data_IF_551605886636
#
_entry.id   IF_551605886636
#
_cell.length_a   1.000
_cell.length_b   1.000
_cell.length_c   1.000
_cell.angle_alpha   90.00
_cell.angle_beta   90.00
_cell.angle_gamma   90.00
#
_symmetry.space_group_name_H-M   'P 1'
#
loop_
_entity.id
_entity.type
_entity.pdbx_description
1 polymer ?
#
# COMPACT_ATOMS: atom_id res chain seq x y z
N UNK A 1 15.87 -2.61 3.02
CA UNK A 1 14.30 -3.76 2.89
C UNK A 1 14.26 -3.84 1.58
N UNK A 2 14.54 -3.64 0.45
CA UNK A 2 14.37 -3.97 -0.47
C UNK A 2 15.50 -5.76 -0.65
N UNK A 3 16.72 -5.48 -0.60
CA UNK A 3 17.45 -6.24 -0.15
C UNK A 3 17.01 -7.68 0.58
N UNK A 4 16.58 -7.46 1.86
CA UNK A 4 16.44 -8.30 2.92
C UNK A 4 15.16 -9.33 2.52
N UNK A 5 14.00 -8.45 1.50
CA UNK A 5 13.09 -9.14 1.16
C UNK A 5 13.41 -10.37 0.21
N UNK A 6 14.32 -9.72 -1.32
CA UNK A 6 14.51 -10.36 -1.68
C UNK A 6 15.23 -11.45 -1.80
N UNK A 7 16.52 -11.63 -0.76
CA UNK A 7 17.40 -12.41 -0.24
C UNK A 7 16.34 -14.04 0.88
N UNK A 8 15.34 -12.93 1.23
CA UNK A 8 14.64 -14.35 1.80
C UNK A 8 14.89 -13.80 3.65
N UNK A 9 15.74 -12.82 3.71
CA UNK A 9 16.45 -12.98 5.17
C UNK A 9 15.11 -11.84 5.62
N UNK A 10 13.77 -10.99 5.82
CA UNK A 10 13.05 -10.45 5.72
C UNK A 10 11.79 -11.36 5.32
N UNK A 11 11.26 -12.13 5.93
CA UNK A 11 10.24 -12.76 5.87
C UNK A 11 8.69 -12.26 6.01
N UNK A 12 8.34 -12.74 4.65
CA UNK A 12 7.15 -11.66 3.50
C UNK A 12 6.27 -13.21 3.48
N UNK A 13 4.99 -13.18 3.72
CA UNK A 13 4.24 -14.21 3.48
C UNK A 13 3.34 -14.31 1.75
N UNK A 14 2.99 -12.85 2.03
CA UNK A 14 2.78 -12.55 0.51
C UNK A 14 3.22 -11.57 0.34
N UNK A 15 3.78 -10.96 -1.17
CA UNK A 15 4.18 -9.90 -1.47
C UNK A 15 3.66 -9.41 -2.85
N UNK A 16 3.41 -8.26 -2.58
CA UNK A 16 2.94 -7.82 -4.48
C UNK A 16 3.31 -6.83 -4.69
N UNK A 17 3.47 -7.60 -5.89
CA UNK A 17 4.66 -6.14 -6.76
C UNK A 17 3.45 -5.57 -7.41
N UNK A 18 3.72 -3.91 -7.54
CA UNK A 18 2.35 -2.94 -8.44
C UNK A 18 3.63 -2.62 -9.27
N UNK A 19 3.27 -2.52 -10.60
CA UNK A 19 3.73 -1.80 -11.60
C UNK A 19 3.20 -0.98 -12.87
N UNK A 20 3.73 -0.95 -13.47
CA UNK A 20 2.49 0.13 -14.92
C UNK A 20 3.03 -0.12 -16.30
N UNK A 21 2.83 0.40 -16.86
CA UNK A 21 3.44 0.35 -18.70
C UNK A 21 4.86 1.34 -18.55
N UNK A 22 5.00 2.40 -18.00
CA UNK A 22 6.32 3.07 -17.84
C UNK A 22 7.13 1.66 -16.98
N UNK A 23 6.92 1.15 -16.47
CA UNK A 23 8.00 0.62 -15.34
C UNK A 23 7.60 -0.77 -15.13
N UNK A 24 7.74 -1.53 -16.68
CA UNK A 24 7.18 -2.86 -16.32
C UNK A 24 8.04 -4.04 -15.10
N UNK A 25 7.35 -4.59 -14.73
CA UNK A 25 7.99 -4.99 -12.94
C UNK A 25 8.43 -6.15 -13.54
N UNK A 26 8.40 -6.94 -14.91
CA UNK A 26 8.38 -8.30 -15.27
C UNK A 26 10.06 -8.73 -15.16
N UNK A 27 11.12 -7.44 -15.09
CA UNK A 27 12.52 -7.63 -14.67
C UNK A 27 12.73 -8.30 -13.08
N UNK A 28 11.80 -6.99 -12.66
CA UNK A 28 12.25 -7.73 -11.61
C UNK A 28 11.41 -8.75 -11.17
N UNK A 29 10.38 -9.60 -11.19
CA UNK A 29 9.85 -10.34 -10.73
C UNK A 29 10.89 -11.85 -11.59
N UNK A 30 11.14 -11.29 -12.51
CA UNK A 30 12.45 -12.46 -13.17
C UNK A 30 13.27 -13.17 -11.39
N UNK A 31 13.68 -11.56 -11.04
CA UNK A 31 14.60 -11.36 -10.25
C UNK A 31 14.32 -12.36 -9.08
N UNK A 32 12.71 -12.66 -8.74
CA UNK A 32 12.18 -13.09 -7.57
C UNK A 32 12.09 -14.45 -7.84
N UNK A 33 11.47 -14.82 -9.16
CA UNK A 33 11.69 -16.28 -9.64
C UNK A 33 12.73 -16.86 -9.03
N UNK A 34 14.14 -16.21 -9.92
CA UNK A 34 15.62 -16.76 -9.74
C UNK A 34 15.65 -17.01 -8.16
N UNK A 35 15.70 -16.00 -7.09
CA UNK A 35 15.72 -15.69 -5.84
C UNK A 35 15.15 -16.94 -5.16
N UNK A 36 13.59 -17.23 -5.60
CA UNK A 36 12.70 -18.11 -4.81
C UNK A 36 12.99 -19.05 -5.31
N UNK A 37 12.98 -19.78 -6.29
CA UNK A 37 14.06 -21.52 -6.89
C UNK A 37 15.24 -21.36 -6.23
N UNK A 38 16.24 -20.88 -6.00
CA UNK A 38 17.21 -21.09 -5.52
C UNK A 38 17.09 -21.73 -3.63
N UNK A 39 16.17 -20.98 -3.19
CA UNK A 39 15.68 -21.02 -1.02
C UNK A 39 14.45 -22.19 -0.94
N UNK A 40 13.55 -22.51 -2.40
CA UNK A 40 12.76 -23.24 -1.95
C UNK A 40 13.12 -24.70 -2.79
N UNK A 41 12.17 -25.98 -2.25
CA UNK A 41 12.22 -26.91 -2.63
C UNK A 41 11.57 -26.72 -4.35
N UNK A 42 10.76 -26.37 -4.71
CA UNK A 42 9.65 -26.38 -5.44
C UNK A 42 9.11 -25.07 -5.32
N UNK A 43 8.76 -24.35 -6.76
CA UNK A 43 7.86 -23.10 -7.26
C UNK A 43 6.93 -23.14 -8.05
N UNK A 44 5.94 -22.99 -7.86
CA UNK A 44 4.84 -22.94 -8.64
C UNK A 44 4.31 -21.45 -9.27
N UNK A 45 5.02 -21.75 -10.85
CA UNK A 45 4.89 -20.40 -11.55
C UNK A 45 3.31 -20.60 -12.02
N UNK A 46 2.68 -19.74 -11.58
CA UNK A 46 1.54 -19.57 -12.43
C UNK A 46 1.67 -18.51 -13.69
N UNK A 47 1.28 -18.35 -14.96
CA UNK A 47 1.70 -17.83 -15.93
C UNK A 47 -0.05 -17.25 -16.94
N UNK A 48 -0.53 -15.58 -16.57
CA UNK A 48 -1.62 -15.00 -17.37
C UNK A 48 -0.90 -14.48 -18.48
N UNK A 49 -0.38 -14.06 -18.35
CA UNK A 49 0.16 -12.82 -19.58
C UNK A 49 1.12 -13.81 -20.61
N UNK A 50 2.40 -14.46 -20.39
CA UNK A 50 3.02 -15.25 -21.10
C UNK A 50 3.12 -16.70 -21.42
N UNK A 51 3.49 -17.69 -22.26
CA UNK A 51 3.66 -19.02 -21.83
C UNK A 51 4.48 -19.17 -21.03
N UNK A 52 4.54 -20.45 -20.11
CA UNK A 52 5.38 -20.75 -19.15
C UNK A 52 6.76 -20.93 -19.39
N UNK A 53 7.33 -21.28 -20.67
CA UNK A 53 8.53 -21.52 -21.23
C UNK A 53 9.40 -20.11 -21.43
N UNK A 54 8.38 -19.27 -21.53
CA UNK A 54 9.07 -17.77 -21.79
C UNK A 54 9.91 -17.48 -20.77
N UNK A 55 9.26 -17.73 -19.29
CA UNK A 55 9.89 -17.71 -18.12
C UNK A 55 11.42 -18.48 -17.89
N UNK A 56 11.07 -19.78 -18.32
CA UNK A 56 11.92 -21.48 -18.14
C UNK A 56 13.11 -20.57 -18.59
N UNK A 57 12.87 -20.63 -19.92
CA UNK A 57 14.34 -20.35 -21.11
C UNK A 57 15.22 -19.15 -20.09
N UNK A 58 14.54 -18.68 -19.30
CA UNK A 58 15.57 -17.71 -18.64
C UNK A 58 16.10 -18.24 -17.44
N UNK A 59 15.96 -19.39 -17.03
CA UNK A 59 16.32 -20.18 -15.37
C UNK A 59 17.69 -21.15 -16.11
N UNK A 60 18.96 -21.19 -15.61
CA UNK A 60 19.68 -22.42 -15.43
C UNK A 60 18.67 -23.53 -14.98
N UNK A 61 19.06 -24.85 -15.75
CA UNK A 61 18.63 -26.46 -15.43
C UNK A 61 18.23 -26.54 -14.37
N UNK A 62 19.16 -26.44 -13.20
CA UNK A 62 18.74 -26.83 -12.01
C UNK A 62 17.49 -26.09 -11.14
N UNK A 63 17.38 -24.72 -11.60
CA UNK A 63 16.44 -24.25 -11.31
C UNK A 63 14.98 -24.52 -12.26
N UNK A 64 14.92 -24.94 -13.01
CA UNK A 64 14.36 -24.98 -14.21
C UNK A 64 13.62 -26.38 -13.70
N UNK A 65 14.28 -27.51 -13.13
CA UNK A 65 13.67 -28.76 -12.40
C UNK A 65 12.88 -28.30 -11.39
N UNK A 66 13.11 -27.23 -10.51
CA UNK A 66 12.33 -26.75 -9.12
C UNK A 66 11.08 -26.19 -9.78
N UNK A 67 10.71 -25.84 -10.58
CA UNK A 67 9.39 -24.97 -11.33
C UNK A 67 8.65 -25.60 -11.71
N UNK A 68 7.63 -25.72 -11.41
CA UNK A 68 6.21 -26.32 -11.37
C UNK A 68 4.96 -25.22 -12.10
N UNK A 69 5.27 -25.20 -13.80
CA UNK A 69 4.29 -24.54 -14.56
C UNK A 69 3.14 -24.24 -14.63
N UNK A 70 1.90 -23.61 -14.28
CA UNK A 70 0.75 -23.56 -14.77
C UNK A 70 0.54 -22.44 -15.64
N UNK A 71 -0.18 -22.72 -16.52
CA UNK A 71 -1.10 -21.98 -17.78
C UNK A 71 -2.27 -21.21 -16.71
N UNK A 72 -2.06 -20.13 -16.39
CA UNK A 72 -2.84 -19.55 -15.55
C UNK A 72 -4.59 -19.33 -16.98
N UNK A 73 -4.21 -19.38 -17.63
CA UNK A 73 -5.41 -18.76 -18.67
C UNK A 73 -6.31 -20.01 -18.69
N UNK A 74 -5.89 -21.18 -18.06
CA UNK A 74 -6.57 -22.64 -18.21
C UNK A 74 -7.48 -22.43 -16.72
N UNK A 75 -7.23 -21.97 -16.09
CA UNK A 75 -7.97 -21.76 -14.79
C UNK A 75 -9.57 -20.93 -14.92
N UNK A 76 -9.45 -20.26 -16.23
CA UNK A 76 -10.48 -19.33 -16.78
C UNK A 76 -11.46 -19.81 -17.52
N UNK A 77 -12.59 -20.44 -17.26
CA UNK A 77 -13.52 -21.13 -18.05
C UNK A 77 -14.53 -20.13 -18.51
N UNK A 78 -15.42 -20.64 -19.78
CA UNK A 78 -15.95 -19.17 -20.43
C UNK A 78 -17.08 -19.95 -21.14
N UNK A 79 -18.49 -19.73 -20.91
CA UNK A 79 -18.83 -18.66 -20.10
C UNK A 79 -18.56 -19.08 -18.62
N UNK A 80 -18.47 -18.07 -17.56
CA UNK A 80 -18.13 -17.80 -16.36
C UNK A 80 -19.51 -18.35 -15.81
N UNK A 81 -19.84 -19.45 -15.77
CA UNK A 81 -20.57 -20.54 -15.31
C UNK A 81 -20.33 -21.13 -13.89
N UNK A 82 -20.59 -20.36 -13.00
CA UNK A 82 -20.39 -21.17 -11.76
C UNK A 82 -19.42 -20.17 -10.62
N UNK A 83 -19.47 -18.99 -9.97
CA UNK A 83 -18.35 -18.49 -9.27
C UNK A 83 -18.18 -18.78 -8.17
N UNK A 84 -18.91 -19.97 -7.95
CA UNK A 84 -18.18 -20.93 -6.72
C UNK A 84 -17.07 -21.53 -6.26
N UNK A 85 -16.81 -21.82 -7.75
CA UNK A 85 -15.61 -22.46 -7.65
C UNK A 85 -14.06 -21.97 -8.11
N UNK A 86 -13.24 -21.69 -7.17
CA UNK A 86 -11.68 -21.00 -7.13
C UNK A 86 -10.99 -21.89 -8.38
N UNK A 87 -10.86 -22.04 -9.35
CA UNK A 87 -9.90 -23.29 -9.96
C UNK A 87 -9.06 -22.29 -10.11
N UNK A 88 -7.93 -21.46 -9.85
CA UNK A 88 -6.90 -21.01 -9.70
C UNK A 88 -6.28 -21.42 -8.27
N UNK A 89 -7.22 -21.53 -7.04
CA UNK A 89 -6.86 -22.57 -6.35
C UNK A 89 -6.52 -23.96 -5.94
N UNK A 90 -7.64 -24.45 -7.09
CA UNK A 90 -7.73 -25.94 -7.10
C UNK A 90 -6.63 -26.45 -7.96
N UNK A 91 -6.01 -25.48 -8.93
CA UNK A 91 -5.39 -25.90 -9.88
C UNK A 91 -3.30 -25.80 -8.94
N UNK A 92 -3.23 -24.87 -8.54
CA UNK A 92 -2.39 -24.36 -7.49
C UNK A 92 -2.38 -25.54 -6.39
N UNK A 93 -3.23 -25.68 -5.53
CA UNK A 93 -3.18 -26.66 -4.53
C UNK A 93 -2.68 -28.15 -5.22
N UNK A 94 -4.05 -28.72 -6.27
CA UNK A 94 -2.92 -30.05 -6.55
C UNK A 94 -1.87 -29.99 -7.53
N UNK A 95 -1.04 -29.11 -7.72
CA UNK A 95 0.65 -28.72 -8.13
C UNK A 95 0.94 -28.87 -6.47
N UNK A 96 0.58 -28.59 -5.94
CA UNK A 96 1.44 -28.31 -4.10
C UNK A 96 1.33 -29.76 -3.76
N UNK A 97 0.09 -30.38 -4.01
CA UNK A 97 -0.36 -31.73 -3.27
C UNK A 97 1.05 -32.91 -3.37
N UNK A 98 1.48 -32.59 -4.58
CA UNK A 98 2.53 -33.40 -5.27
C UNK A 98 3.63 -33.16 -5.10
N UNK A 99 4.14 -32.45 -4.32
CA UNK A 99 5.89 -31.67 -4.06
C UNK A 99 5.65 -31.79 -2.49
N UNK A 100 6.53 -32.32 -1.75
CA UNK A 100 7.29 -32.40 -0.65
C UNK A 100 8.27 -31.06 -0.24
N UNK A 101 8.42 -30.54 0.73
CA UNK A 101 9.31 -29.73 1.11
C UNK A 101 8.38 -28.25 1.50
N UNK A 102 9.45 -27.24 1.34
CA UNK A 102 8.94 -25.94 1.18
C UNK A 102 8.67 -25.38 0.07
N UNK A 103 7.31 -25.14 -0.34
CA UNK A 103 7.11 -24.72 -1.99
C UNK A 103 6.82 -22.94 -1.73
N UNK A 104 7.07 -22.20 -2.87
CA UNK A 104 6.70 -21.11 -3.18
C UNK A 104 5.47 -20.67 -4.56
N UNK A 105 4.69 -19.78 -4.22
CA UNK A 105 3.46 -19.70 -5.20
C UNK A 105 4.07 -18.05 -6.35
N UNK A 106 3.94 -17.84 -7.40
CA UNK A 106 4.65 -16.69 -8.05
C UNK A 106 3.60 -16.54 -9.47
N UNK A 107 2.63 -15.66 -9.41
CA UNK A 107 1.74 -15.24 -9.90
C UNK A 107 2.38 -14.01 -10.81
N UNK A 108 2.67 -14.25 -12.36
CA UNK A 108 3.20 -13.23 -13.07
C UNK A 108 2.73 -12.25 -13.53
N UNK A 109 1.02 -11.85 -13.06
CA UNK A 109 -0.01 -10.82 -13.33
C UNK A 109 -1.10 -11.77 -12.95
N UNK A 110 -2.21 -10.64 -11.85
CA UNK A 110 -2.92 -11.26 -11.57
C UNK A 110 -3.87 -10.32 -12.22
N UNK A 111 -3.75 -9.16 -13.22
CA UNK A 111 -4.58 -8.30 -14.00
C UNK A 111 -5.67 -8.93 -14.76
N UNK A 112 -5.23 -10.08 -15.61
CA UNK A 112 -6.14 -10.97 -16.14
C UNK A 112 -7.48 -11.98 -15.67
N UNK A 113 -6.55 -12.17 -14.20
CA UNK A 113 -7.68 -12.84 -13.22
C UNK A 113 -8.99 -11.94 -12.76
N UNK A 114 -8.20 -10.62 -12.21
CA UNK A 114 -8.70 -9.46 -11.60
C UNK A 114 -9.73 -9.06 -12.41
N UNK A 115 -9.72 -8.92 -13.75
CA UNK A 115 -10.29 -8.64 -14.98
C UNK A 115 -11.60 -9.65 -15.27
N UNK A 116 -11.36 -11.05 -15.14
CA UNK A 116 -12.99 -11.61 -14.89
C UNK A 116 -13.35 -12.25 -13.68
N UNK A 117 -12.85 -11.65 -12.26
CA UNK A 117 -13.30 -12.26 -11.42
C UNK A 117 -13.50 -11.25 -10.07
N UNK A 118 -14.55 -10.89 -9.45
CA UNK A 118 -14.26 -9.68 -8.58
C UNK A 118 -13.26 -9.84 -7.48
N UNK A 119 -12.80 -8.54 -7.42
CA UNK A 119 -11.85 -8.13 -6.70
C UNK A 119 -11.82 -9.23 -5.27
N UNK A 120 -12.46 -8.85 -4.34
CA UNK A 120 -12.84 -10.05 -3.25
C UNK A 120 -12.91 -11.78 -3.29
N UNK A 121 -12.66 -12.12 -4.10
CA UNK A 121 -12.79 -13.46 -4.77
C UNK A 121 -11.05 -13.50 -4.53
N UNK A 122 -10.36 -12.52 -5.88
CA UNK A 122 -9.18 -12.96 -5.65
C UNK A 122 -8.37 -12.98 -4.60
N UNK A 123 -8.95 -11.66 -3.35
CA UNK A 123 -8.32 -11.56 -1.93
C UNK A 123 -8.49 -13.15 -1.49
N UNK A 124 -9.19 -13.66 -1.46
CA UNK A 124 -9.62 -15.32 -0.75
C UNK A 124 -8.58 -16.06 -1.31
N UNK A 125 -8.56 -16.27 -2.72
CA UNK A 125 -7.75 -16.96 -3.37
C UNK A 125 -5.88 -16.85 -2.56
N UNK A 126 -6.05 -15.78 -3.01
CA UNK A 126 -4.95 -15.51 -2.54
C UNK A 126 -4.00 -15.42 -0.74
N UNK A 127 -4.87 -14.99 -0.02
CA UNK A 127 -5.08 -15.49 1.41
C UNK A 127 -5.19 -17.00 1.56
N UNK A 128 -5.61 -17.25 1.11
CA UNK A 128 -6.02 -19.23 0.83
C UNK A 128 -4.43 -19.66 0.81
N UNK A 129 -4.46 -19.47 -0.68
CA UNK A 129 -2.94 -20.00 -0.96
C UNK A 129 -1.63 -19.62 0.48
N UNK A 130 -1.67 -17.89 0.68
CA UNK A 130 -0.15 -17.53 1.63
C UNK A 130 -0.66 -18.25 3.02
N UNK A 131 -1.21 -18.84 3.25
CA UNK A 131 -2.19 -19.49 4.58
C UNK A 131 -1.52 -20.85 4.55
N UNK A 132 -1.94 -21.44 3.32
CA UNK A 132 -1.85 -22.70 2.90
C UNK A 132 -0.41 -23.26 3.43
N UNK A 133 -0.37 -25.08 4.18
CA UNK A 133 0.33 -25.76 4.81
C UNK A 133 1.62 -25.76 3.62
N UNK A 134 2.87 -25.76 3.94
CA UNK A 134 4.21 -26.05 3.04
C UNK A 134 4.10 -24.73 1.85
N UNK A 135 3.41 -23.96 1.98
CA UNK A 135 3.83 -23.24 1.39
C UNK A 135 4.57 -21.58 2.12
N UNK A 136 5.80 -21.09 1.78
CA UNK A 136 6.55 -20.32 2.21
C UNK A 136 6.35 -18.51 2.05
N UNK A 137 5.91 -18.38 0.35
CA UNK A 137 5.83 -17.13 0.36
C UNK A 137 4.60 -17.33 -1.16
N UNK A 138 4.16 -16.23 -1.35
CA UNK A 138 3.43 -16.45 -2.22
C UNK A 138 3.78 -14.82 -2.92
N UNK A 139 4.02 -14.62 -3.94
CA UNK A 139 4.41 -13.56 -4.75
C UNK A 139 3.54 -13.05 -6.34
N UNK A 140 2.99 -11.81 -6.38
CA UNK A 140 2.26 -11.90 -7.64
C UNK A 140 2.15 -10.34 -7.92
N UNK A 141 2.28 -9.96 -9.17
CA UNK A 141 2.03 -8.76 -10.07
C UNK A 141 0.93 -8.04 -10.25
N UNK A 142 0.76 -6.68 -10.14
CA UNK A 142 -0.35 -6.55 -10.98
C UNK A 142 0.11 -4.78 -11.35
N UNK A 143 -0.43 -5.02 -12.51
CA UNK A 143 -0.41 -3.77 -13.68
C UNK A 143 -1.33 -2.52 -13.10
N UNK A 144 -0.98 -1.31 -12.09
CA UNK A 144 -1.96 -0.54 -11.77
C UNK A 144 -2.37 0.89 -12.76
N UNK A 145 -2.15 0.65 -14.16
CA UNK A 145 -2.45 1.27 -15.04
C UNK A 145 -4.03 0.93 -15.47
N UNK A 146 -4.25 -0.82 -15.14
CA UNK A 146 -5.40 -1.66 -15.85
C UNK A 146 -6.48 -1.17 -14.88
N UNK A 147 -5.71 -1.61 -13.45
CA UNK A 147 -6.84 -1.54 -12.24
C UNK A 147 -7.39 0.33 -11.66
N UNK A 148 -8.09 0.32 -11.50
CA UNK A 148 -8.95 1.70 -10.43
C UNK A 148 -7.87 1.33 -8.87
N UNK A 149 -7.79 2.80 -8.25
CA UNK A 149 -6.50 2.40 -6.97
C UNK A 149 -7.32 1.85 -6.26
N UNK A 150 -8.73 1.61 -5.93
CA UNK A 150 -9.13 1.32 -4.40
C UNK A 150 -9.29 -0.51 -5.17
N UNK A 151 -9.33 -0.99 -6.22
CA UNK A 151 -9.15 -2.46 -6.45
C UNK A 151 -7.13 -2.48 -5.96
N UNK A 152 -6.74 -1.61 -6.83
CA UNK A 152 -5.29 -2.13 -6.23
C UNK A 152 -5.17 -2.27 -4.51
N UNK A 153 -5.57 -1.16 -4.13
CA UNK A 153 -5.98 -0.78 -2.49
C UNK A 153 -6.27 -1.96 -1.64
N UNK A 154 -7.60 -2.56 -2.35
CA UNK A 154 -8.16 -3.88 -2.14
C UNK A 154 -7.03 -5.07 -1.52
N UNK A 155 -6.19 -6.00 -2.63
CA UNK A 155 -5.49 -6.30 -2.57
C UNK A 155 -4.25 -5.81 -2.00
N UNK A 156 -3.42 -4.92 -2.16
CA UNK A 156 -2.36 -4.46 -1.18
C UNK A 156 -2.78 -4.73 0.19
N UNK A 157 -3.83 -4.54 0.75
CA UNK A 157 -4.37 -4.45 1.71
C UNK A 157 -3.83 -6.07 2.75
N UNK A 158 -4.39 -6.96 1.97
CA UNK A 158 -3.92 -8.34 1.87
C UNK A 158 -2.36 -8.99 2.17
N UNK A 159 -1.74 -8.23 1.62
CA UNK A 159 -0.29 -8.36 1.59
C UNK A 159 0.13 -7.84 2.26
N UNK A 160 1.02 -8.81 3.27
CA UNK A 160 2.48 -8.18 4.29
C UNK A 160 3.59 -7.53 3.71
N UNK A 161 3.68 -7.68 1.64
CA UNK A 161 5.06 -6.58 1.57
C UNK A 161 3.97 -6.02 0.60
N UNK A 162 3.81 -5.02 0.15
CA UNK A 162 4.02 -4.06 -1.29
C UNK A 162 5.05 -3.28 -1.57
N UNK A 163 5.17 -3.56 -3.32
CA UNK A 163 6.63 -3.09 -3.58
C UNK A 163 6.13 -2.24 -5.13
N UNK A 164 6.40 -1.08 -4.82
CA UNK A 164 5.63 -0.43 -5.76
C UNK A 164 6.64 0.47 -6.81
N UNK A 165 7.21 -0.14 -8.27
CA UNK A 165 8.16 0.08 -8.79
C UNK A 165 7.69 1.15 -9.78
N UNK A 166 8.66 2.16 -9.49
CA UNK A 166 8.46 3.59 -10.73
C UNK A 166 9.60 3.09 -11.49
N UNK A 167 9.69 3.90 -12.78
CA UNK A 167 10.70 4.29 -13.44
C UNK A 167 11.39 5.67 -13.14
N UNK A 168 12.62 5.63 -13.12
CA UNK A 168 13.46 6.34 -13.06
C UNK A 168 14.20 6.58 -14.32
N UNK A 169 14.88 8.19 -14.43
CA UNK A 169 15.89 8.05 -15.85
C UNK A 169 16.44 7.54 -16.09
N UNK A 170 16.21 6.53 -17.61
CA UNK A 170 17.67 5.71 -18.03
C UNK A 170 17.28 4.45 -17.25
N UNK A 171 18.42 3.45 -16.79
CA UNK A 171 18.07 2.13 -16.56
C UNK A 171 17.81 2.33 -14.76
N UNK A 172 17.57 3.25 -14.25
CA UNK A 172 17.70 3.37 -12.73
C UNK A 172 16.15 2.96 -12.56
N UNK A 173 15.38 2.67 -11.25
CA UNK A 173 14.17 2.21 -10.88
C UNK A 173 14.51 3.15 -9.48
N UNK A 174 12.80 3.32 -8.94
CA UNK A 174 12.88 3.31 -7.73
C UNK A 174 11.23 2.18 -6.98
N UNK A 175 11.31 1.87 -5.91
CA UNK A 175 10.24 1.47 -5.31
C UNK A 175 10.14 1.75 -4.25
N UNK A 176 8.35 2.04 -3.90
CA UNK A 176 8.07 2.69 -2.60
C UNK A 176 7.40 1.19 -1.71
N UNK A 177 8.48 0.66 -0.70
CA UNK A 177 7.99 -0.81 0.07
C UNK A 177 6.92 -0.36 0.86
N UNK A 178 6.08 -0.93 1.13
CA UNK A 178 5.46 -1.06 2.55
C UNK A 178 5.32 -2.79 3.11
N UNK A 179 6.01 -2.76 4.07
CA UNK A 179 6.40 -4.34 4.98
C UNK A 179 5.47 -4.34 6.19
N UNK A 180 4.45 -5.34 6.50
CA UNK A 180 4.38 -5.93 7.55
C UNK A 180 5.03 -6.37 8.16
N UNK A 181 5.74 -6.73 9.23
CA UNK A 181 6.17 -7.51 10.45
C UNK A 181 5.25 -8.22 10.99
N UNK A 182 5.73 -9.84 10.77
CA UNK A 182 5.26 -10.19 12.17
C UNK A 182 4.72 -10.16 13.10
N UNK A 183 5.50 -8.86 13.70
CA UNK A 183 5.05 -8.22 15.41
C UNK A 183 3.78 -7.11 15.01
N UNK A 184 3.35 -7.29 13.73
CA UNK A 184 2.58 -6.30 13.27
C UNK A 184 2.76 -4.88 12.99
N UNK A 185 4.66 -4.58 13.43
CA UNK A 185 4.90 -3.62 13.03
C UNK A 185 4.90 -2.61 11.34
N UNK A 186 4.37 -1.75 10.53
CA UNK A 186 4.37 -1.15 9.54
C UNK A 186 5.49 -0.68 9.31
N UNK A 187 6.76 -0.60 7.79
CA UNK A 187 8.00 -0.23 7.68
C UNK A 187 7.12 0.31 6.45
N UNK A 188 7.75 1.28 6.11
CA UNK A 188 7.75 2.27 5.00
C UNK A 188 8.94 2.44 4.45
N UNK A 189 9.24 2.57 3.25
CA UNK A 189 10.66 3.25 2.64
C UNK A 189 10.65 3.16 1.14
N UNK A 190 11.09 4.27 0.75
CA UNK A 190 11.38 4.33 -0.86
C UNK A 190 12.84 4.15 -0.70
N UNK A 191 13.20 3.23 -1.77
CA UNK A 191 14.54 2.68 -2.53
C UNK A 191 14.69 2.70 -3.99
N UNK A 192 16.09 3.00 -4.21
CA UNK A 192 16.32 2.96 -5.57
C UNK A 192 17.03 1.54 -5.51
N UNK A 193 17.23 1.02 -7.51
CA UNK A 193 17.74 -0.09 -7.96
C UNK A 193 18.10 -0.22 -9.20
N UNK A 194 18.74 -0.71 -9.60
CA UNK A 194 19.25 -0.85 -11.46
C UNK A 194 18.85 -2.94 -11.34
N UNK A 195 18.59 -2.80 -12.77
CA UNK A 195 18.41 -4.65 -12.96
C UNK A 195 19.33 -4.14 -14.46
N UNK A 196 19.86 -5.74 -13.86
CA UNK A 196 21.24 -5.70 -15.48
C UNK A 196 20.75 -6.74 -16.39
N UNK A 197 21.18 -7.47 -17.07
CA UNK A 197 20.61 -7.63 -18.27
C UNK A 197 20.15 -9.61 -17.91
N UNK A 198 20.59 -9.90 -17.00
CA UNK A 198 21.04 -10.81 -16.11
C UNK A 198 19.09 -11.10 -15.12
N UNK A 199 18.88 -9.78 -14.84
CA UNK A 199 17.63 -9.51 -13.78
C UNK A 199 18.17 -10.00 -12.84
N UNK A 200 19.40 -9.42 -12.57
CA UNK A 200 20.40 -9.17 -10.97
C UNK A 200 19.45 -7.53 -10.39
N UNK A 201 19.37 -7.40 -9.60
CA UNK A 201 18.77 -6.44 -8.79
C UNK A 201 20.24 -5.57 -8.29
N UNK A 202 20.68 -4.60 -8.69
CA UNK A 202 21.95 -4.12 -8.05
C UNK A 202 21.57 -2.58 -7.82
N UNK A 203 22.88 -1.94 -6.98
CA UNK A 203 22.42 -0.30 -6.91
C UNK A 203 21.68 -0.20 -5.57
N UNK A 204 21.18 -0.93 -5.17
CA UNK A 204 20.10 -0.84 -3.72
C UNK A 204 20.57 -0.08 -2.83
N UNK A 205 19.37 1.14 -2.56
CA UNK A 205 19.95 2.28 -2.05
C UNK A 205 18.94 3.17 -1.56
N UNK A 206 18.57 3.83 -0.28
CA UNK A 206 17.49 5.02 -0.24
C UNK A 206 17.62 6.03 -1.28
N UNK A 207 16.38 6.13 -1.36
CA UNK A 207 16.26 7.29 -2.63
C UNK A 207 16.66 8.96 -2.06
N UNK A 208 17.51 9.42 -2.55
CA UNK A 208 18.21 10.82 -1.76
C UNK A 208 17.12 11.71 -2.49
N UNK A 209 17.10 13.11 -2.03
CA UNK A 209 16.08 14.12 -1.78
C UNK A 209 15.99 14.42 -3.18
N UNK A 210 17.20 14.88 -3.90
CA UNK A 210 17.28 15.42 -5.51
C UNK A 210 17.11 14.14 -6.53
N UNK A 211 16.84 13.02 -6.22
CA UNK A 211 17.03 12.02 -7.33
C UNK A 211 15.17 11.63 -7.20
N UNK A 212 14.45 12.20 -6.17
CA UNK A 212 12.77 12.11 -6.39
C UNK A 212 12.89 12.81 -7.88
N UNK A 213 11.67 12.15 -8.30
CA UNK A 213 11.21 13.44 -9.78
C UNK A 213 10.27 14.40 -9.18
N UNK A 214 10.67 15.48 -9.60
CA UNK A 214 10.37 16.60 -9.47
C UNK A 214 9.07 16.45 -10.09
N UNK A 215 8.00 16.11 -9.05
CA UNK A 215 6.51 16.61 -9.31
C UNK A 215 6.41 18.06 -9.46
N UNK A 216 6.61 18.09 -11.11
CA UNK A 216 6.16 19.56 -11.23
C UNK A 216 6.27 20.87 -10.16
N UNK A 217 7.14 21.83 -10.32
CA UNK A 217 6.89 23.03 -9.55
C UNK A 217 6.80 23.26 -8.13
N UNK A 218 7.07 23.87 -7.40
CA UNK A 218 5.95 24.21 -6.04
C UNK A 218 4.73 24.98 -6.87
N UNK A 219 4.11 23.95 -6.52
CA UNK A 219 2.28 24.81 -6.37
C UNK A 219 2.36 25.67 -5.94
N UNK A 220 2.59 27.49 -6.30
CA UNK A 220 2.02 28.73 -5.85
C UNK A 220 1.15 27.97 -4.50
N UNK A 221 1.05 28.05 -3.04
CA UNK A 221 0.18 27.63 -2.37
C UNK A 221 -1.34 28.33 -3.03
N UNK A 222 -2.00 27.93 -3.40
CA UNK A 222 -3.13 28.37 -4.22
C UNK A 222 -3.79 28.61 -2.71
N UNK A 223 -4.02 29.71 -2.05
CA UNK A 223 -4.77 30.16 -0.89
C UNK A 223 -5.92 29.06 -0.96
N UNK A 224 -6.29 28.71 -0.16
CA UNK A 224 -7.45 27.62 0.28
C UNK A 224 -9.04 27.87 -0.10
N UNK A 225 -8.72 29.13 0.61
CA UNK A 225 -10.28 30.16 0.55
C UNK A 225 -10.54 31.08 -1.38
N UNK A 226 -9.29 31.00 -1.95
CA UNK A 226 -9.80 31.38 -3.34
C UNK A 226 -10.94 31.13 -4.00
N UNK A 227 -11.31 29.87 -3.68
CA UNK A 227 -12.65 29.46 -4.45
C UNK A 227 -14.07 29.41 -3.65
N UNK A 228 -14.16 30.04 -2.29
CA UNK A 228 -15.56 30.17 -1.76
C UNK A 228 -15.75 31.42 -2.32
N UNK A 229 -17.91 30.79 -2.25
CA UNK A 229 -18.71 31.69 -2.79
C UNK A 229 -18.65 32.85 -2.15
N UNK A 230 -17.74 33.04 -0.64
CA UNK A 230 -17.87 33.89 0.54
C UNK A 230 -16.64 34.34 1.11
N UNK A 231 -16.15 35.24 1.84
CA UNK A 231 -15.46 35.69 1.90
C UNK A 231 -15.19 35.54 3.49
N UNK A 232 -14.13 34.50 3.56
CA UNK A 232 -13.72 34.17 5.20
C UNK A 232 -12.67 35.26 6.05
N UNK A 233 -11.78 35.80 4.85
CA UNK A 233 -11.24 36.65 5.95
C UNK A 233 -12.00 37.94 5.95
N UNK A 234 -11.39 39.26 6.95
CA UNK A 234 -11.94 40.22 6.91
C UNK A 234 -11.04 40.87 6.51
N UNK A 235 -11.44 42.06 5.97
CA UNK A 235 -10.56 43.02 4.90
C UNK A 235 -10.31 44.04 6.59
N UNK A 236 -9.25 44.57 6.38
CA UNK A 236 -8.50 45.84 7.29
C UNK A 236 -9.72 46.81 8.18
N UNK A 237 -10.62 46.89 7.29
CA UNK A 237 -11.68 47.88 7.60
C UNK A 237 -12.96 47.46 8.32
N UNK A 238 -13.25 45.98 8.35
CA UNK A 238 -14.14 44.90 8.85
C UNK A 238 -13.31 44.97 10.38
N UNK A 239 -12.32 44.43 10.18
CA UNK A 239 -11.45 44.00 11.16
C UNK A 239 -11.59 45.33 12.18
N UNK A 240 -11.44 46.46 11.98
CA UNK A 240 -11.11 47.21 12.90
C UNK A 240 -12.76 48.03 12.66
N UNK A 241 -14.02 47.58 11.84
CA UNK A 241 -15.17 48.04 12.60
C UNK A 241 -15.52 46.85 13.57
N UNK A 242 -15.06 45.43 13.57
CA UNK A 242 -15.54 44.28 14.24
C UNK A 242 -14.64 44.96 15.76
N UNK A 243 -13.60 45.23 15.97
CA UNK A 243 -13.01 45.73 17.16
C UNK A 243 -13.71 46.92 17.79
N UNK A 244 -14.70 47.78 17.11
CA UNK A 244 -15.33 48.84 17.62
C UNK A 244 -16.64 48.56 18.40
N UNK A 245 -17.31 46.92 18.08
CA UNK A 245 -18.67 46.88 18.27
C UNK A 245 -18.48 46.30 19.55
N UNK A 246 -19.10 47.55 20.73
CA UNK A 246 -19.23 46.62 21.86
C UNK A 246 -20.01 45.60 22.25
N UNK A 247 -19.72 44.59 23.17
CA UNK A 247 -20.31 43.09 23.02
C UNK A 247 -21.49 43.55 24.51
N UNK A 248 -22.56 43.26 24.23
CA UNK A 248 -23.70 43.59 25.04
C UNK A 248 -23.48 42.87 26.59
N UNK A 249 -22.90 41.89 26.86
CA UNK A 249 -22.70 41.35 28.23
C UNK A 249 -21.12 41.39 28.80
N UNK A 250 -20.31 41.92 28.04
CA UNK A 250 -19.09 42.03 28.78
C UNK A 250 -19.04 43.91 29.33
N UNK A 251 -18.76 43.54 30.80
CA UNK A 251 -18.95 44.94 31.71
C UNK A 251 -17.24 45.62 31.15
N UNK A 252 -17.85 46.81 30.54
CA UNK A 252 -16.20 47.14 30.51
C UNK A 252 -15.92 47.72 31.38
N UNK A 253 -14.66 47.78 32.22
CA UNK A 253 -13.54 47.99 33.50
C UNK A 253 -13.78 49.30 33.96
N UNK A 254 -14.32 50.53 32.92
CA UNK A 254 -14.85 51.48 33.34
C UNK A 254 -16.53 51.36 33.69
N UNK A 255 -16.57 51.17 35.14
CA UNK A 255 -18.31 51.39 35.61
C UNK A 255 -19.05 52.59 34.95
N UNK A 256 -20.26 51.85 34.75
CA UNK A 256 -21.27 52.76 35.03
C UNK A 256 -22.41 52.12 35.76
N UNK A 257 -22.47 52.49 37.22
CA UNK A 257 -23.30 51.97 38.41
C UNK A 257 -24.51 53.01 38.05
N UNK A 258 -25.40 51.80 37.17
CA UNK A 258 -26.44 52.89 37.19
C UNK A 258 -27.73 51.84 36.84
N UNK A 259 -27.98 50.46 37.45
CA UNK A 259 -28.91 50.38 38.03
C UNK A 259 -29.41 49.26 39.62
N UNK A 260 -30.01 49.67 40.46
CA UNK A 260 -30.06 49.21 41.80
C UNK A 260 -29.92 47.56 41.63
N UNK A 261 -28.93 46.38 42.16
CA UNK A 261 -28.43 45.75 42.37
C UNK A 261 -27.58 45.69 43.18
N UNK A 262 -27.22 44.67 44.66
CA UNK A 262 -26.04 44.85 45.33
C UNK A 262 -24.74 44.61 44.36
N UNK A 263 -23.58 44.09 44.63
CA UNK A 263 -22.15 43.95 44.24
C UNK A 263 -22.04 42.55 44.87
N UNK A 264 -22.77 41.46 44.17
CA UNK A 264 -22.46 39.86 44.72
C UNK A 264 -21.14 39.88 43.90
N UNK A 265 -19.69 39.62 44.41
CA UNK A 265 -19.04 38.85 43.93
C UNK A 265 -19.92 37.72 43.10
N UNK A 266 -19.93 37.55 42.07
CA UNK A 266 -20.60 36.84 41.24
C UNK A 266 -19.24 36.05 40.52
N UNK A 267 -18.48 35.21 42.02
CA UNK A 267 -17.04 34.37 41.49
C UNK A 267 -17.62 32.77 40.91
N UNK A 268 -17.56 32.85 39.87
CA UNK A 268 -17.74 31.04 39.53
C UNK A 268 -17.14 30.45 40.07
N UNK A 269 -17.58 29.83 41.41
CA UNK A 269 -16.77 28.93 41.87
C UNK A 269 -17.03 27.43 41.13
N UNK A 270 -16.17 26.93 40.46
CA UNK A 270 -16.13 25.90 39.73
C UNK A 270 -15.87 24.63 40.92
N UNK A 271 -16.59 24.33 41.43
CA UNK A 271 -16.63 22.46 42.11
C UNK A 271 -16.51 21.42 41.28
N UNK A 272 -15.18 20.83 40.89
CA UNK A 272 -15.10 19.19 39.90
C UNK A 272 -16.11 18.88 40.85
N UNK A 273 -17.23 17.91 39.85
CA UNK A 273 -17.46 16.85 40.80
C UNK A 273 -16.96 16.04 40.11
N UNK A 274 -16.75 14.11 40.71
CA UNK A 274 -16.13 13.17 40.71
C UNK A 274 -16.20 12.62 38.69
N UNK A 275 -17.46 12.82 37.86
CA UNK A 275 -17.72 12.75 37.22
C UNK A 275 -16.69 14.22 35.69
N UNK A 276 -16.38 15.33 36.09
CA UNK A 276 -15.31 16.37 35.57
C UNK A 276 -14.10 15.40 35.56
N UNK A 277 -13.82 14.54 36.52
CA UNK A 277 -12.61 13.91 35.66
C UNK A 277 -12.39 13.75 34.22
N UNK A 278 -11.53 14.70 33.53
CA UNK A 278 -10.55 14.33 32.44
C UNK A 278 -11.28 13.19 31.62
N UNK A 279 -11.90 12.81 30.36
CA UNK A 279 -11.70 11.26 30.00
C UNK A 279 -10.13 11.54 29.47
N UNK A 280 -9.69 10.38 30.12
CA UNK A 280 -8.26 10.49 30.04
C UNK A 280 -8.18 9.77 28.10
N UNK A 281 -9.19 9.53 27.90
CA UNK A 281 -8.71 9.72 26.08
C UNK A 281 -8.82 10.50 25.39
N UNK A 282 -7.46 11.12 24.97
CA UNK A 282 -7.10 12.39 24.82
C UNK A 282 -7.12 11.83 23.33
N UNK A 283 -8.57 13.16 22.27
CA UNK A 283 -8.58 12.18 21.40
C UNK A 283 -8.23 12.39 20.19
N UNK A 284 -6.80 13.21 20.01
CA UNK A 284 -5.59 13.24 19.85
C UNK A 284 -4.42 12.41 19.87
N UNK A 285 -4.48 11.37 20.83
CA UNK A 285 -3.27 10.43 21.19
C UNK A 285 -3.19 9.33 20.03
N UNK A 286 -4.57 8.95 19.21
CA UNK A 286 -4.24 8.23 17.96
C UNK A 286 -3.98 9.12 16.90
N UNK A 287 -3.46 10.62 17.27
CA UNK A 287 -3.61 11.41 15.83
C UNK A 287 -1.76 11.41 15.29
N UNK A 288 -1.51 10.52 14.89
CA UNK A 288 0.44 10.66 15.02
C UNK A 288 0.74 11.20 13.53
N UNK A 289 0.64 12.57 13.49
CA UNK A 289 1.20 13.69 12.56
C UNK A 289 2.10 13.38 12.38
#
# INVERSE_FOLDING_TARGET
>A
MLEDLLSGVEKSRFVLITDAAESCGRHFFMNWVINVAKRCDRVVLVCFERVPEFFLNWLPQDLQEKIIPINGKSTIHYPLKDDTKDLLFEAISNALLKTRGQSAVLIDSLTLHMLLRQPPSTCSTLHKLSTLHGVTQVVAVIHRDVHDTHTCSIVGSIASSVIDIHSLSGSRHTCKIRHCRITGKVFKTTERFSIDYNFHIKDIGPLLPHERPSQSQPLVKSDPMAHLSFNLSLTETEKQARSQVKLPYLLDDSGDSSNNEQPSNARIIYHPDDVDDFDEEDPDDDLNI
#
